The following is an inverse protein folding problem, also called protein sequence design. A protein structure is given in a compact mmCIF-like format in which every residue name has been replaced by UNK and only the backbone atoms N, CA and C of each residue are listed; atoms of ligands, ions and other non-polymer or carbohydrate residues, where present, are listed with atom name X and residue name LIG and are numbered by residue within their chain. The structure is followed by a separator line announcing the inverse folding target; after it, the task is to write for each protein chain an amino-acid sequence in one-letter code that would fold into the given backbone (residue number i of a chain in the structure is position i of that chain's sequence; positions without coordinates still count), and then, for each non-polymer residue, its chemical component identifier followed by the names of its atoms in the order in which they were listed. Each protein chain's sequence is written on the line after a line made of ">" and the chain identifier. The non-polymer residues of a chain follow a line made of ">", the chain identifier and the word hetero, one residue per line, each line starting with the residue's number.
data_IF_464946681222
#
_entry.id   IF_464946681222
#
_cell.length_a   1.000
_cell.length_b   1.000
_cell.length_c   1.000
_cell.angle_alpha   90.00
_cell.angle_beta   90.00
_cell.angle_gamma   90.00
#
_symmetry.space_group_name_H-M   'P 1'
#
loop_
_entity.id
_entity.type
_entity.pdbx_description
1 polymer ?
#
# COMPACT_ATOMS: atom_id res chain seq x y z
N UNK A 1 3.98 4.41 -31.85
CA UNK A 1 4.48 2.92 -30.40
C UNK A 1 3.99 3.26 -29.15
N UNK A 2 3.04 2.11 -28.93
CA UNK A 2 2.86 2.65 -27.35
C UNK A 2 3.77 2.25 -26.50
N UNK A 3 3.70 2.90 -25.18
CA UNK A 3 4.14 2.00 -23.93
C UNK A 3 3.52 1.04 -22.90
N UNK A 4 4.14 -0.31 -22.76
CA UNK A 4 3.58 -1.04 -22.71
C UNK A 4 3.91 -0.79 -20.81
N UNK A 5 2.82 -0.48 -20.17
CA UNK A 5 2.99 -0.26 -18.35
C UNK A 5 3.47 -0.99 -17.84
N UNK A 6 3.87 -1.78 -16.90
CA UNK A 6 3.84 -2.49 -15.92
C UNK A 6 2.82 -3.07 -15.56
N UNK A 7 2.49 -3.83 -14.66
CA UNK A 7 1.56 -4.54 -13.39
C UNK A 7 1.33 -3.59 -12.50
N UNK A 8 0.73 -3.20 -11.74
CA UNK A 8 0.91 -2.76 -10.14
C UNK A 8 1.15 -4.10 -9.55
N UNK A 9 1.62 -3.77 -8.31
CA UNK A 9 2.34 -4.74 -7.50
C UNK A 9 0.72 -5.11 -6.69
N UNK A 10 0.06 -6.68 -7.07
CA UNK A 10 -0.43 -7.23 -6.31
C UNK A 10 -1.05 -6.51 -5.03
N UNK A 11 0.18 -6.57 -4.16
CA UNK A 11 -0.21 -5.96 -2.45
C UNK A 11 -0.76 -4.47 -2.72
N UNK A 12 -0.49 -3.60 -3.64
CA UNK A 12 -0.92 -2.16 -3.51
C UNK A 12 -2.65 -2.15 -4.00
N UNK A 13 -3.11 -3.50 -4.15
CA UNK A 13 -4.86 -3.46 -4.07
C UNK A 13 -5.75 -4.10 -2.93
N UNK A 14 -4.16 -5.05 -2.18
CA UNK A 14 -4.71 -5.96 -0.91
C UNK A 14 -5.82 -4.70 -0.05
N UNK A 15 -6.51 -5.17 0.32
CA UNK A 15 -7.37 -4.10 1.47
C UNK A 15 -7.11 -5.25 2.99
N UNK A 16 -6.45 -4.88 4.00
CA UNK A 16 -6.41 -5.46 5.11
C UNK A 16 -7.53 -5.03 6.07
N UNK A 17 -8.28 -5.41 6.89
CA UNK A 17 -8.96 -5.68 8.33
C UNK A 17 -8.28 -5.12 9.67
N UNK A 18 -9.09 -4.57 10.47
CA UNK A 18 -7.86 -4.63 12.03
C UNK A 18 -8.38 -5.46 12.39
N UNK A 19 -8.90 -6.39 12.34
CA UNK A 19 -9.96 -7.54 13.12
C UNK A 19 -10.36 -7.76 14.47
N UNK A 20 -10.44 -5.99 14.80
CA UNK A 20 -10.98 -5.65 15.71
C UNK A 20 -12.63 -6.81 16.00
N UNK A 21 -13.02 -7.07 16.90
CA UNK A 21 -14.10 -7.97 16.89
C UNK A 21 -15.22 -7.32 18.32
N UNK A 22 -16.96 -7.78 18.09
CA UNK A 22 -17.48 -7.44 19.14
C UNK A 22 -17.43 -8.33 20.27
N UNK A 23 -16.98 -7.65 21.16
CA UNK A 23 -16.83 -8.11 23.08
C UNK A 23 -15.45 -8.20 22.91
N UNK A 24 -14.57 -7.66 22.00
CA UNK A 24 -12.63 -7.03 22.26
C UNK A 24 -12.94 -6.03 23.36
N UNK A 25 -12.00 -6.27 24.74
CA UNK A 25 -11.80 -5.01 25.31
C UNK A 25 -11.24 -3.03 24.32
N UNK A 26 -11.71 -2.41 25.22
CA UNK A 26 -11.34 -1.38 24.04
C UNK A 26 -9.90 -1.06 23.69
N UNK A 27 -9.12 -1.47 24.66
CA UNK A 27 -7.54 -1.11 24.62
C UNK A 27 -6.99 -2.01 23.65
N UNK A 28 -7.41 -3.56 23.75
CA UNK A 28 -6.63 -4.33 22.45
C UNK A 28 -7.70 -4.15 21.01
N UNK A 29 -8.81 -3.20 21.06
CA UNK A 29 -9.22 -3.16 19.63
C UNK A 29 -8.62 -1.57 19.14
N UNK A 30 -7.85 -0.76 20.22
CA UNK A 30 -7.19 0.33 19.62
C UNK A 30 -5.79 -0.47 19.33
N UNK A 31 -4.88 -1.70 19.83
CA UNK A 31 -3.77 -1.90 19.34
C UNK A 31 -4.13 -2.80 18.06
N UNK A 32 -5.13 -3.41 17.92
CA UNK A 32 -5.30 -4.29 16.63
C UNK A 32 -5.51 -3.03 15.64
N UNK A 33 -6.46 -1.85 15.25
CA UNK A 33 -6.69 -0.90 14.75
C UNK A 33 -5.13 0.06 14.60
N UNK A 34 -4.52 -0.12 15.22
CA UNK A 34 -3.29 0.63 14.64
C UNK A 34 -2.39 0.13 14.49
N UNK A 35 -2.46 -0.91 14.64
CA UNK A 35 -1.29 -2.21 13.71
C UNK A 35 -1.86 -2.40 12.70
N UNK A 36 -3.04 -2.54 12.09
CA UNK A 36 -3.47 -2.41 10.87
C UNK A 36 -2.99 -1.08 9.97
N UNK A 37 -3.69 0.36 10.24
CA UNK A 37 -3.02 0.99 10.06
C UNK A 37 -1.44 1.65 9.72
N UNK A 38 -1.04 1.33 10.91
CA UNK A 38 0.93 1.33 10.45
C UNK A 38 1.32 0.72 9.50
N UNK A 39 0.37 -1.02 9.20
CA UNK A 39 0.58 -1.70 8.02
C UNK A 39 -0.10 -1.26 6.63
N UNK A 40 -0.83 -0.23 7.08
CA UNK A 40 -1.79 0.81 5.65
C UNK A 40 -0.42 1.85 5.38
N UNK A 41 -0.21 2.45 6.18
CA UNK A 41 0.71 3.49 5.96
C UNK A 41 2.53 3.16 4.98
N UNK A 42 2.82 1.80 5.64
CA UNK A 42 3.97 1.25 4.75
C UNK A 42 3.90 0.55 3.75
N UNK A 43 2.22 0.15 3.66
CA UNK A 43 2.04 -0.25 2.15
C UNK A 43 1.96 0.96 1.32
N UNK A 44 0.99 2.04 1.70
CA UNK A 44 1.21 3.00 0.99
C UNK A 44 2.75 3.78 0.56
N UNK A 45 3.39 3.68 1.39
CA UNK A 45 4.66 4.59 1.02
C UNK A 45 5.49 3.34 0.11
N UNK A 46 5.31 2.06 0.06
CA UNK A 46 6.07 0.87 -1.03
C UNK A 46 5.80 1.46 -2.29
N UNK A 47 3.83 1.62 -2.42
CA UNK A 47 3.24 1.88 -3.80
C UNK A 47 3.76 3.09 -4.28
N UNK A 48 3.73 3.96 -3.49
CA UNK A 48 4.01 5.40 -4.20
C UNK A 48 6.04 5.13 -4.62
N UNK A 49 6.21 4.41 -3.87
CA UNK A 49 8.00 4.46 -3.87
C UNK A 49 7.94 3.70 -5.55
N UNK A 50 7.18 2.55 -5.94
CA UNK A 50 7.77 1.70 -6.80
C UNK A 50 6.74 2.77 -8.25
N UNK A 51 5.53 3.41 -7.69
CA UNK A 51 4.93 4.35 -8.76
C UNK A 51 6.25 5.19 -8.97
N UNK A 52 7.00 6.18 -8.04
CA UNK A 52 7.86 7.33 -8.41
C UNK A 52 8.68 6.63 -9.21
N UNK A 53 9.55 5.11 -9.24
CA UNK A 53 10.75 4.75 -9.83
C UNK A 53 10.08 4.43 -11.02
N UNK A 54 8.50 3.91 -11.49
CA UNK A 54 8.27 3.51 -12.54
C UNK A 54 8.25 4.96 -13.52
N UNK A 55 7.49 6.02 -12.96
CA UNK A 55 7.86 7.39 -13.33
C UNK A 55 9.08 7.83 -13.71
N UNK A 56 10.01 7.42 -12.58
CA UNK A 56 11.50 7.84 -13.03
C UNK A 56 12.00 6.96 -14.75
N UNK A 57 11.34 5.93 -14.59
CA UNK A 57 11.91 5.10 -15.91
C UNK A 57 11.39 5.17 -16.90
N UNK A 58 10.06 5.77 -17.27
CA UNK A 58 9.20 6.39 -17.91
C UNK A 58 10.13 8.06 -18.73
N UNK A 59 10.90 8.89 -17.75
CA UNK A 59 11.31 9.96 -18.16
C UNK A 59 12.79 9.60 -18.60
N UNK A 60 13.75 8.28 -18.06
CA UNK A 60 14.74 8.30 -18.41
C UNK A 60 14.47 7.80 -19.86
N UNK A 61 13.31 7.17 -20.24
CA UNK A 61 12.97 6.76 -21.92
C UNK A 61 12.49 8.13 -22.90
N UNK A 62 11.94 8.52 -22.46
CA UNK A 62 12.13 9.62 -23.39
C UNK A 62 12.84 10.97 -23.94
N UNK A 63 13.79 10.71 -23.30
CA UNK A 63 15.41 11.40 -23.40
C UNK A 63 15.92 10.69 -24.87
#
# INVERSE_FOLDING_TARGET
>A
MGVKLPDLPPTCREKRRSGVALGDRADTALLRTDAALSWHHAQTDSCAGWYDDLKAGLAVGAQ
#
